data_IF_300920596238
#
_entry.id   IF_300920596238
#
_cell.length_a   1.000
_cell.length_b   1.000
_cell.length_c   1.000
_cell.angle_alpha   90.00
_cell.angle_beta   90.00
_cell.angle_gamma   90.00
#
_symmetry.space_group_name_H-M   'P 1'
#
loop_
_entity.id
_entity.type
_entity.pdbx_description
1 polymer ?
#
# COMPACT_ATOMS: atom_id res chain seq x y z
N UNK A 1 -2.75 18.54 36.68
CA UNK A 1 -2.97 18.07 35.11
C UNK A 1 -2.00 17.97 34.45
N UNK A 2 -1.94 16.57 34.00
CA UNK A 2 -0.25 15.85 33.16
C UNK A 2 -0.47 15.67 31.54
N UNK A 3 -0.19 16.48 31.25
CA UNK A 3 -0.21 17.01 29.78
C UNK A 3 0.47 15.40 29.40
N UNK A 4 0.12 14.14 28.99
CA UNK A 4 0.69 13.63 28.26
C UNK A 4 1.38 13.83 27.13
N UNK A 5 2.66 13.68 27.28
CA UNK A 5 3.40 13.72 25.61
C UNK A 5 2.78 12.86 25.15
N UNK A 6 2.54 12.95 23.81
CA UNK A 6 1.98 12.43 22.86
C UNK A 6 3.22 11.58 22.48
N UNK A 7 3.43 10.16 22.63
CA UNK A 7 4.87 9.40 22.48
C UNK A 7 4.66 9.24 20.58
N UNK A 8 5.38 9.96 19.78
CA UNK A 8 4.82 9.70 18.39
C UNK A 8 5.70 10.74 17.23
N UNK A 9 5.52 10.83 16.30
CA UNK A 9 6.36 11.73 15.65
C UNK A 9 5.47 12.08 14.42
N UNK A 10 5.17 13.73 13.81
CA UNK A 10 4.16 14.24 13.23
C UNK A 10 4.18 13.59 11.81
N UNK A 11 5.32 12.98 11.23
CA UNK A 11 5.18 12.73 10.08
C UNK A 11 5.24 11.33 9.60
N UNK A 12 5.19 10.30 10.91
CA UNK A 12 5.33 8.88 11.25
C UNK A 12 3.63 8.29 11.61
N UNK A 13 3.32 7.33 11.10
CA UNK A 13 1.89 6.75 11.67
C UNK A 13 2.76 5.89 13.04
N UNK A 14 1.72 5.81 14.26
CA UNK A 14 2.20 5.81 15.42
C UNK A 14 3.03 4.43 15.72
N UNK A 15 2.14 3.45 15.33
CA UNK A 15 2.89 2.00 15.14
C UNK A 15 4.21 1.65 14.44
N UNK A 16 4.29 2.47 13.50
CA UNK A 16 5.99 2.11 13.11
C UNK A 16 6.85 3.23 13.94
N UNK A 17 6.63 4.59 14.17
CA UNK A 17 7.29 5.26 15.30
C UNK A 17 7.34 4.00 16.68
N UNK A 18 6.54 3.68 17.34
CA UNK A 18 6.48 2.40 17.64
C UNK A 18 7.07 1.21 17.83
N UNK A 19 7.42 0.75 16.73
CA UNK A 19 7.83 -0.94 15.61
C UNK A 19 10.01 -0.01 16.31
N UNK A 20 9.91 1.40 15.67
CA UNK A 20 11.59 1.67 15.74
C UNK A 20 12.12 2.03 17.13
N UNK A 21 11.01 2.31 18.40
CA UNK A 21 11.88 2.49 19.40
C UNK A 21 11.90 1.14 20.01
N UNK A 22 10.93 0.34 19.68
CA UNK A 22 11.05 -1.16 20.14
C UNK A 22 12.35 -1.79 19.63
N UNK A 23 12.45 -1.15 18.17
CA UNK A 23 14.03 -2.22 17.85
C UNK A 23 15.25 -1.56 18.13
N UNK A 24 15.29 0.19 18.52
CA UNK A 24 16.28 0.37 19.82
C UNK A 24 16.85 -0.11 20.42
N UNK A 25 15.65 -0.77 21.18
CA UNK A 25 15.94 -1.09 22.82
C UNK A 25 16.51 -3.25 22.39
N UNK A 26 16.24 -3.53 21.68
CA UNK A 26 16.19 -4.80 21.24
C UNK A 26 15.30 -5.28 19.73
N UNK A 27 16.23 -5.84 18.93
CA UNK A 27 15.57 -6.71 17.78
C UNK A 27 14.83 -7.63 17.82
N UNK A 28 15.09 -8.21 19.03
CA UNK A 28 13.74 -9.31 19.26
C UNK A 28 12.72 -8.94 19.97
N UNK A 29 12.91 -7.77 20.42
CA UNK A 29 11.14 -6.68 21.18
C UNK A 29 10.69 -6.37 20.09
N UNK A 30 11.44 -5.58 18.87
CA UNK A 30 10.91 -5.65 17.39
C UNK A 30 10.24 -6.71 16.65
N UNK A 31 10.68 -7.45 16.85
CA UNK A 31 9.62 -9.34 16.13
C UNK A 31 9.24 -9.43 16.93
N UNK A 32 9.09 -9.38 18.44
CA UNK A 32 7.59 -9.47 19.09
C UNK A 32 6.81 -8.81 18.74
N UNK A 33 7.04 -7.24 18.80
CA UNK A 33 6.00 -6.23 18.57
C UNK A 33 5.54 -5.98 17.51
N UNK A 34 6.05 -6.09 16.22
CA UNK A 34 5.70 -6.81 14.63
C UNK A 34 4.90 -7.69 14.59
N UNK A 35 5.10 -9.27 15.09
CA UNK A 35 3.90 -10.47 15.09
C UNK A 35 3.07 -10.19 16.23
N UNK A 36 3.24 -9.44 17.06
CA UNK A 36 1.42 -9.15 17.70
C UNK A 36 1.22 -7.95 16.92
N UNK A 37 1.25 -7.08 16.16
CA UNK A 37 1.09 -5.74 15.60
C UNK A 37 0.50 -6.56 13.75
N UNK A 38 0.87 -7.79 13.82
CA UNK A 38 0.13 -8.57 12.23
C UNK A 38 1.39 -7.48 11.15
N UNK A 39 2.26 -6.81 11.41
CA UNK A 39 3.40 -6.44 10.59
C UNK A 39 4.39 -7.07 9.94
N UNK A 40 4.37 -7.00 8.83
CA UNK A 40 5.40 -8.16 7.72
C UNK A 40 7.13 -7.03 7.84
N UNK A 41 7.46 -7.36 8.88
CA UNK A 41 8.84 -6.98 8.95
C UNK A 41 9.89 -8.45 7.76
N UNK A 42 10.32 -7.76 6.68
CA UNK A 42 11.29 -8.52 5.40
C UNK A 42 12.05 -9.38 6.31
N UNK A 43 13.46 -9.64 5.39
CA UNK A 43 14.32 -9.80 5.40
C UNK A 43 15.69 -8.57 5.92
N UNK A 44 16.58 -8.50 6.23
CA UNK A 44 17.38 -7.49 6.56
C UNK A 44 16.80 -6.22 7.62
N UNK A 45 15.84 -6.24 8.47
CA UNK A 45 14.74 -5.62 8.91
C UNK A 45 14.19 -4.60 8.47
N UNK A 46 13.86 -4.98 6.88
CA UNK A 46 13.33 -3.64 6.66
C UNK A 46 11.16 -4.02 6.57
N UNK A 47 10.80 -2.71 6.48
CA UNK A 47 9.46 -2.79 6.47
C UNK A 47 8.79 -2.20 4.97
N UNK A 48 7.94 -2.82 4.59
CA UNK A 48 6.72 -2.41 3.28
C UNK A 48 6.57 -0.52 4.32
N UNK A 49 6.86 0.51 3.36
CA UNK A 49 5.41 1.46 3.63
C UNK A 49 4.94 2.47 2.33
N UNK A 50 4.10 2.87 2.91
CA UNK A 50 3.71 4.24 2.01
C UNK A 50 4.33 5.26 2.38
N UNK A 51 5.36 5.93 1.40
CA UNK A 51 5.54 7.97 1.33
C UNK A 51 4.58 8.68 0.92
N UNK A 52 3.70 9.76 1.56
CA UNK A 52 3.05 10.35 1.08
C UNK A 52 3.59 11.93 1.02
N UNK A 53 3.57 11.97 -0.32
CA UNK A 53 3.93 13.49 -0.69
C UNK A 53 3.28 14.51 0.07
N UNK A 54 4.51 15.54 0.06
CA UNK A 54 3.92 17.44 0.39
C UNK A 54 2.23 17.46 -0.32
N UNK A 55 1.42 18.26 0.34
CA UNK A 55 0.19 18.38 -0.37
C UNK A 55 0.31 19.44 -1.78
N UNK A 56 -0.19 19.01 -2.45
CA UNK A 56 0.09 20.10 -3.94
C UNK A 56 1.31 19.45 -4.79
N UNK A 57 2.01 18.39 -4.82
CA UNK A 57 3.35 18.22 -4.95
C UNK A 57 2.89 16.58 -5.64
N UNK A 58 4.17 16.35 -6.46
CA UNK A 58 3.90 14.39 -6.26
C UNK A 58 5.11 14.07 -5.89
N UNK A 59 5.25 12.37 -6.28
CA UNK A 59 6.58 11.97 -5.08
C UNK A 59 7.92 12.31 -6.19
N UNK A 60 7.93 13.23 -7.53
CA UNK A 60 9.19 13.80 -7.94
C UNK A 60 9.70 14.60 -6.98
N UNK A 61 8.91 15.66 -5.88
CA UNK A 61 9.29 16.13 -4.74
C UNK A 61 10.26 15.45 -3.84
N UNK A 62 9.65 14.02 -4.04
CA UNK A 62 10.62 13.45 -2.63
C UNK A 62 12.07 13.12 -3.60
N UNK A 63 13.10 13.68 -2.13
CA UNK A 63 14.41 13.64 -2.42
C UNK A 63 14.79 11.62 -2.50
N UNK A 64 14.35 11.53 -3.71
CA UNK A 64 15.34 9.77 -4.08
C UNK A 64 16.24 9.27 -3.64
N UNK A 65 17.14 10.45 -3.65
CA UNK A 65 18.70 10.00 -3.52
C UNK A 65 19.23 9.78 -2.05
N UNK A 66 18.26 11.05 -1.18
CA UNK A 66 18.32 10.89 0.12
C UNK A 66 17.62 9.29 0.81
N UNK A 67 16.55 9.22 0.05
CA UNK A 67 15.88 8.03 0.39
C UNK A 67 16.70 6.70 0.37
N UNK A 68 17.26 6.59 -0.99
CA UNK A 68 18.06 5.51 -1.38
C UNK A 68 20.02 5.08 -0.83
N UNK A 69 20.19 6.56 -0.12
CA UNK A 69 21.43 6.88 0.91
C UNK A 69 20.93 6.28 2.44
N UNK A 70 19.70 6.20 2.39
CA UNK A 70 19.01 5.48 3.98
C UNK A 70 19.19 4.20 3.85
N UNK A 71 19.11 3.46 2.85
CA UNK A 71 18.45 2.05 2.59
C UNK A 71 17.47 1.64 2.15
N UNK A 72 16.80 2.98 1.66
CA UNK A 72 15.44 2.84 1.06
C UNK A 72 15.37 2.00 -0.21
N UNK A 73 14.78 1.00 -0.46
CA UNK A 73 14.29 0.42 -1.96
C UNK A 73 13.40 0.63 -2.34
N UNK A 74 12.83 1.50 -3.40
CA UNK A 74 11.72 1.84 -4.40
C UNK A 74 11.03 0.41 -4.71
N UNK A 75 10.16 0.43 -4.40
CA UNK A 75 9.05 -1.21 -4.86
C UNK A 75 8.30 -0.13 -5.94
N UNK A 76 7.53 0.48 -6.07
CA UNK A 76 6.93 1.19 -6.79
C UNK A 76 6.27 2.56 -6.87
N UNK A 77 5.99 3.32 -7.99
CA UNK A 77 5.75 5.13 -7.51
C UNK A 77 4.07 5.20 -8.31
N UNK A 78 3.05 5.48 -7.65
CA UNK A 78 2.52 6.33 -7.75
C UNK A 78 2.24 7.85 -8.28
N UNK A 79 1.11 8.69 -8.39
CA UNK A 79 1.72 9.86 -8.38
C UNK A 79 1.72 10.76 -7.13
N UNK A 80 1.31 10.41 -6.12
CA UNK A 80 1.36 11.09 -4.58
C UNK A 80 1.90 10.35 -3.73
N UNK A 81 2.02 8.71 -4.29
CA UNK A 81 2.44 7.65 -2.66
C UNK A 81 3.25 7.18 -3.60
N UNK A 82 4.51 6.72 -2.84
CA UNK A 82 5.63 6.23 -3.24
C UNK A 82 5.86 4.55 -2.23
N UNK A 83 5.67 3.71 -2.93
CA UNK A 83 5.73 2.25 -1.97
C UNK A 83 7.38 1.99 -1.94
N UNK A 84 7.70 2.13 -0.61
CA UNK A 84 9.10 1.56 -0.22
C UNK A 84 9.40 0.60 0.72
N UNK A 85 10.25 -0.25 0.75
CA UNK A 85 10.81 -0.93 1.87
C UNK A 85 12.10 -0.04 2.28
N UNK A 86 12.11 0.40 3.74
CA UNK A 86 12.82 1.17 4.76
C UNK A 86 13.09 0.03 5.70
N UNK A 87 14.69 0.45 6.15
CA UNK A 87 15.34 -0.11 7.45
C UNK A 87 14.08 0.47 8.44
N UNK A 88 13.79 -0.75 9.53
CA UNK A 88 13.08 -0.39 10.39
C UNK A 88 14.14 1.01 10.80
N UNK A 89 15.15 0.82 11.75
CA UNK A 89 16.16 1.74 12.31
C UNK A 89 16.40 3.13 11.57
N UNK A 90 16.34 2.88 10.18
CA UNK A 90 16.18 4.21 10.00
C UNK A 90 14.88 5.46 9.25
N UNK A 91 13.78 5.00 9.85
CA UNK A 91 12.49 5.62 9.78
C UNK A 91 11.91 6.68 10.05
N UNK A 92 13.20 7.24 11.19
CA UNK A 92 13.14 8.44 11.95
C UNK A 92 13.53 9.43 11.24
N UNK A 93 14.70 8.80 10.98
CA UNK A 93 16.22 9.75 9.73
C UNK A 93 15.10 10.01 8.70
N UNK A 94 14.53 9.38 7.83
CA UNK A 94 13.80 9.47 6.61
C UNK A 94 12.49 10.39 7.05
N UNK A 95 12.07 9.95 8.39
CA UNK A 95 11.21 11.24 7.92
C UNK A 95 11.62 12.93 8.27
N UNK A 96 12.74 12.74 9.17
CA UNK A 96 13.61 14.08 10.10
C UNK A 96 14.45 14.76 8.62
N UNK A 97 14.89 13.93 7.50
CA UNK A 97 15.59 14.39 6.57
C UNK A 97 15.34 14.58 5.14
N UNK A 98 14.64 13.55 4.88
CA UNK A 98 14.02 13.21 3.21
C UNK A 98 13.31 14.17 3.17
N UNK A 99 13.32 15.43 2.36
CA UNK A 99 12.52 16.32 1.83
C UNK A 99 11.43 15.63 0.54
N UNK A 100 10.07 16.35 0.27
CA UNK A 100 9.20 16.01 0.14
C UNK A 100 8.30 14.98 0.90
N UNK A 101 8.68 14.61 2.00
CA UNK A 101 7.42 13.35 2.38
C UNK A 101 6.79 14.58 3.33
N UNK A 102 5.58 14.23 3.31
CA UNK A 102 4.51 14.79 4.41
C UNK A 102 4.07 13.31 5.15
N UNK A 103 3.98 12.54 5.09
CA UNK A 103 3.69 11.26 6.25
C UNK A 103 4.42 9.95 5.84
N UNK A 104 4.48 8.85 6.55
CA UNK A 104 4.69 7.56 6.29
C UNK A 104 4.23 6.58 7.12
N UNK A 105 3.37 5.62 6.07
CA UNK A 105 2.19 4.80 6.41
C UNK A 105 2.04 3.52 6.60
N UNK A 106 1.93 2.88 6.97
CA UNK A 106 1.85 1.38 6.48
C UNK A 106 0.79 1.01 5.22
N UNK A 107 0.72 0.41 4.19
CA UNK A 107 -0.43 -0.17 3.60
C UNK A 107 -1.53 -0.69 3.69
N UNK A 108 -2.39 0.11 3.17
CA UNK A 108 -4.14 -0.78 3.65
C UNK A 108 -3.79 -2.22 3.46
N UNK A 109 -4.74 -2.71 4.33
CA UNK A 109 -5.07 -4.27 4.07
C UNK A 109 -6.54 -4.45 3.77
N UNK A 110 -6.45 -4.79 2.40
CA UNK A 110 -8.13 -5.13 2.22
C UNK A 110 -8.83 -5.95 2.32
N UNK A 111 -9.80 -5.73 3.32
CA UNK A 111 -10.55 -6.95 4.45
C UNK A 111 -12.19 -7.42 3.38
N UNK A 112 -12.08 -8.79 2.68
CA UNK A 112 -13.29 -9.38 1.94
C UNK A 112 -14.36 -8.82 2.84
N UNK A 113 -15.30 -8.30 2.30
CA UNK A 113 -16.46 -8.95 2.93
C UNK A 113 -17.50 -9.47 2.82
N UNK A 114 -17.95 -10.65 3.08
CA UNK A 114 -18.51 -12.11 2.76
C UNK A 114 -19.44 -12.48 2.29
N UNK A 115 -20.43 -11.48 1.03
CA UNK A 115 -21.88 -11.52 1.09
C UNK A 115 -21.83 -12.06 -0.41
N UNK A 116 -22.66 -13.14 -0.60
CA UNK A 116 -22.67 -13.69 -1.62
C UNK A 116 -24.14 -13.20 -1.82
N UNK A 117 -24.52 -12.55 -3.00
CA UNK A 117 -26.54 -12.14 -3.30
C UNK A 117 -26.26 -12.63 -4.51
N UNK A 118 -27.87 -12.87 -4.71
CA UNK A 118 -28.15 -13.15 -6.67
C UNK A 118 -28.93 -12.07 -6.95
N UNK A 119 -27.86 -11.19 -6.97
CA UNK A 119 -28.57 -9.86 -7.59
C UNK A 119 -28.94 -9.83 -9.24
N UNK A 120 -28.58 -10.85 -9.65
CA UNK A 120 -28.86 -10.54 -11.15
C UNK A 120 -30.47 -10.74 -11.48
N UNK A 121 -30.73 -11.63 -11.01
CA UNK A 121 -32.13 -11.62 -11.37
C UNK A 121 -33.11 -10.26 -10.80
N UNK A 122 -32.83 -10.13 -9.51
CA UNK A 122 -32.86 -8.54 -8.90
C UNK A 122 -33.11 -7.15 -9.76
N UNK A 123 -31.73 -7.13 -10.19
CA UNK A 123 -31.35 -5.87 -10.89
C UNK A 123 -31.96 -5.40 -12.71
N UNK A 124 -32.98 -6.96 -12.92
CA UNK A 124 -33.69 -6.75 -14.39
C UNK A 124 -32.19 -6.54 -15.51
N UNK A 125 -31.44 -7.62 -15.21
CA UNK A 125 -30.78 -7.45 -16.24
C UNK A 125 -30.78 -8.19 -17.38
N UNK A 126 -31.51 -9.50 -17.25
CA UNK A 126 -32.10 -9.92 -18.87
C UNK A 126 -33.04 -9.02 -19.39
N UNK A 127 -34.28 -7.77 -18.55
CA UNK A 127 -34.76 -6.88 -19.67
C UNK A 127 -33.70 -5.84 -20.75
N UNK A 128 -32.97 -5.44 -19.97
CA UNK A 128 -31.79 -4.63 -20.77
C UNK A 128 -31.08 -5.41 -21.87
N UNK A 129 -30.62 -6.68 -21.53
CA UNK A 129 -29.96 -7.54 -22.49
C UNK A 129 -30.53 -7.57 -23.76
N UNK A 130 -32.17 -8.27 -23.52
CA UNK A 130 -33.71 -8.43 -24.24
C UNK A 130 -33.48 -7.27 -25.21
N UNK A 131 -33.54 -6.34 -24.83
CA UNK A 131 -33.46 -4.57 -25.38
C UNK A 131 -32.09 -4.33 -26.41
N UNK A 132 -31.09 -5.20 -26.39
CA UNK A 132 -29.71 -5.12 -27.07
C UNK A 132 -29.15 -4.65 -26.21
N UNK A 133 -29.18 -3.93 -24.70
CA UNK A 133 -28.08 -3.02 -24.38
C UNK A 133 -26.99 -4.73 -23.66
N UNK A 134 -26.03 -4.95 -24.53
CA UNK A 134 -25.11 -6.25 -23.70
C UNK A 134 -23.77 -5.53 -23.28
N UNK A 135 -23.47 -4.46 -23.34
CA UNK A 135 -22.77 -4.05 -22.20
C UNK A 135 -21.14 -3.98 -23.42
N UNK A 136 -21.34 -4.08 -24.96
CA UNK A 136 -20.53 -4.04 -26.07
C UNK A 136 -19.88 -2.90 -26.01
N UNK A 137 -18.25 -3.12 -26.50
CA UNK A 137 -17.93 -1.80 -26.39
C UNK A 137 -17.44 -1.23 -25.32
N UNK A 138 -17.97 -1.27 -23.71
CA UNK A 138 -17.84 -1.21 -22.63
C UNK A 138 -16.35 -1.99 -21.85
N UNK A 139 -15.60 -1.10 -21.10
CA UNK A 139 -14.28 -1.85 -20.34
C UNK A 139 -14.89 -1.59 -18.72
N UNK A 140 -14.99 -2.75 -17.90
CA UNK A 140 -14.93 -2.56 -16.79
C UNK A 140 -13.91 -3.45 -16.01
N UNK A 141 -13.11 -2.44 -15.08
CA UNK A 141 -11.94 -2.60 -14.39
C UNK A 141 -12.84 -3.30 -12.36
N UNK A 142 -12.11 -4.21 -12.84
CA UNK A 142 -12.44 -5.65 -11.36
C UNK A 142 -11.33 -5.55 -10.72
N UNK A 143 -10.93 -4.63 -9.86
CA UNK A 143 -9.87 -5.22 -8.64
C UNK A 143 -10.26 -6.06 -7.01
N UNK A 144 -9.92 -7.60 -7.57
CA UNK A 144 -10.44 -8.54 -6.26
C UNK A 144 -9.23 -9.48 -6.35
N UNK A 145 -9.54 -9.98 -5.07
CA UNK A 145 -7.94 -10.63 -4.89
C UNK A 145 -8.19 -11.93 -6.28
N UNK A 146 -8.92 -12.19 -6.74
CA UNK A 146 -8.75 -13.24 -8.08
C UNK A 146 -9.13 -13.33 -9.02
N UNK A 147 -9.73 -14.39 -10.18
CA UNK A 147 -10.13 -14.88 -10.95
C UNK A 147 -9.86 -15.76 -10.86
N UNK A 148 -11.33 -17.08 -10.81
CA UNK A 148 -10.87 -18.36 -11.03
C UNK A 148 -10.81 -18.65 -12.89
N UNK A 149 -10.45 -18.95 -13.53
CA UNK A 149 -10.55 -19.07 -15.00
C UNK A 149 -11.70 -20.03 -15.44
N UNK A 150 -12.64 -19.29 -15.89
CA UNK A 150 -13.91 -19.80 -15.79
C UNK A 150 -13.40 -20.61 -17.41
N UNK A 151 -13.36 -22.28 -17.65
CA UNK A 151 -13.14 -22.63 -18.98
C UNK A 151 -14.19 -21.90 -20.18
N UNK A 152 -15.42 -21.49 -20.31
CA UNK A 152 -15.67 -20.80 -21.33
C UNK A 152 -15.50 -19.04 -21.52
N UNK A 153 -15.47 -18.77 -20.61
CA UNK A 153 -14.64 -16.82 -20.67
C UNK A 153 -13.75 -16.76 -21.52
N UNK A 154 -13.81 -16.33 -22.99
CA UNK A 154 -13.07 -16.00 -24.11
C UNK A 154 -12.48 -14.34 -23.29
N UNK A 155 -11.72 -14.46 -22.69
CA UNK A 155 -11.45 -12.79 -22.54
C UNK A 155 -9.57 -13.40 -22.98
N UNK A 156 -9.17 -13.05 -24.01
CA UNK A 156 -7.75 -12.63 -24.60
C UNK A 156 -6.84 -11.96 -23.24
N UNK A 157 -6.15 -12.57 -22.27
CA UNK A 157 -5.17 -12.41 -21.62
C UNK A 157 -4.13 -11.69 -22.25
N UNK A 158 -3.93 -10.68 -22.36
CA UNK A 158 -2.80 -9.63 -22.81
C UNK A 158 -2.06 -9.77 -21.73
N UNK A 159 -0.84 -10.37 -21.90
CA UNK A 159 0.09 -10.65 -21.25
C UNK A 159 0.91 -9.68 -21.92
N UNK A 160 1.78 -8.78 -21.27
CA UNK A 160 2.39 -7.53 -22.33
C UNK A 160 3.12 -6.36 -21.40
N UNK A 161 3.29 -6.51 -19.83
CA UNK A 161 4.34 -5.58 -19.72
C UNK A 161 6.01 -6.34 -19.54
N UNK A 162 6.52 -5.97 -20.61
CA UNK A 162 7.55 -6.37 -20.70
C UNK A 162 8.54 -5.34 -21.79
N UNK A 163 9.53 -4.92 -21.02
CA UNK A 163 10.27 -3.92 -21.99
C UNK A 163 10.15 -2.48 -21.77
N UNK A 164 10.77 -1.70 -21.46
CA UNK A 164 10.79 -0.48 -22.21
C UNK A 164 12.77 -0.77 -22.40
N UNK A 165 12.98 0.10 -23.69
CA UNK A 165 14.26 -0.24 -24.66
C UNK A 165 13.93 -1.35 -25.57
#
# INVERSE_FOLDING_TARGET
MLAGKKKGHPKIESVLFELQEEYIKDRANAKKFAKKRALKVKEKDKITVFLISEAGKTVDAIDKKSLIKYGAEIIKSGDKVLQVDIPVNRIKKIADNVKGISFITLPDKPTPEGFQSEGVNLSGASVYHSAGYTGSGVKVAIIDSGFRPYRRARGKERSGCNGFL
#
